data_IF_803723016767
#
_entry.id   IF_803723016767
#
_cell.length_a   1.000
_cell.length_b   1.000
_cell.length_c   1.000
_cell.angle_alpha   90.00
_cell.angle_beta   90.00
_cell.angle_gamma   90.00
#
_symmetry.space_group_name_H-M   'P 1'
#
loop_
_entity.id
_entity.type
_entity.pdbx_description
1 polymer ?
#
# COMPACT_ATOMS: atom_id res chain seq x y z
N UNK A 1 0.78 -60.05 -38.97
CA UNK A 1 0.37 -59.61 -37.68
C UNK A 1 0.29 -57.73 -37.46
N UNK A 2 -1.08 -57.65 -38.60
CA UNK A 2 -2.37 -57.33 -38.01
C UNK A 2 -2.58 -55.52 -36.93
N UNK A 3 -2.28 -55.02 -37.62
CA UNK A 3 -2.67 -53.39 -37.49
C UNK A 3 -4.20 -53.75 -36.78
N UNK A 4 -4.95 -53.72 -35.84
CA UNK A 4 -6.16 -53.65 -35.41
C UNK A 4 -6.69 -52.67 -35.65
N UNK A 5 -7.44 -52.59 -36.48
CA UNK A 5 -8.92 -51.83 -36.40
C UNK A 5 -9.65 -50.61 -35.64
N UNK A 6 -9.61 -49.76 -34.89
CA UNK A 6 -10.50 -48.93 -34.37
C UNK A 6 -10.37 -47.43 -34.29
N UNK A 7 -10.38 -47.20 -36.08
CA UNK A 7 -10.92 -45.66 -36.06
C UNK A 7 -12.07 -46.02 -36.94
N UNK A 8 -12.73 -45.04 -36.74
CA UNK A 8 -14.05 -44.57 -38.06
C UNK A 8 -15.37 -45.39 -37.63
N UNK A 9 -16.16 -44.78 -36.74
CA UNK A 9 -17.60 -44.41 -36.74
C UNK A 9 -17.89 -43.97 -35.37
N UNK A 10 -18.46 -42.62 -35.24
CA UNK A 10 -19.76 -42.00 -35.67
C UNK A 10 -19.20 -40.65 -35.77
N UNK A 11 -19.77 -39.54 -36.57
CA UNK A 11 -19.85 -38.17 -36.19
C UNK A 11 -21.95 -38.03 -36.29
N UNK A 12 -21.95 -36.82 -35.24
CA UNK A 12 -23.36 -36.09 -35.55
C UNK A 12 -24.15 -36.00 -34.39
N UNK A 13 -24.20 -34.61 -33.49
CA UNK A 13 -25.38 -33.98 -33.34
C UNK A 13 -25.78 -33.84 -31.54
N UNK A 14 -25.34 -32.73 -31.27
CA UNK A 14 -25.80 -31.36 -31.07
C UNK A 14 -27.19 -31.44 -29.47
N UNK A 15 -27.07 -30.98 -28.19
CA UNK A 15 -27.51 -30.17 -27.54
C UNK A 15 -26.30 -29.94 -26.58
N UNK A 16 -26.33 -28.75 -26.51
CA UNK A 16 -26.79 -26.93 -26.04
C UNK A 16 -27.34 -27.32 -24.54
N UNK A 17 -27.01 -26.64 -23.05
CA UNK A 17 -26.65 -25.25 -22.75
C UNK A 17 -25.63 -25.34 -21.46
N UNK A 18 -25.37 -24.70 -20.44
CA UNK A 18 -24.43 -24.01 -20.42
C UNK A 18 -23.97 -23.74 -18.68
N UNK A 19 -22.59 -23.08 -18.52
CA UNK A 19 -22.23 -22.71 -17.16
C UNK A 19 -21.24 -23.48 -16.76
N UNK A 20 -19.78 -22.88 -16.25
CA UNK A 20 -19.51 -21.37 -16.16
C UNK A 20 -17.89 -21.47 -15.84
N UNK A 21 -17.14 -20.70 -16.51
CA UNK A 21 -15.77 -20.79 -17.16
C UNK A 21 -15.24 -19.60 -16.78
N UNK A 22 -15.35 -18.70 -15.76
CA UNK A 22 -14.45 -17.42 -15.95
C UNK A 22 -13.08 -17.22 -14.87
N UNK A 23 -11.99 -17.47 -15.13
CA UNK A 23 -10.58 -17.37 -15.01
C UNK A 23 -10.13 -15.87 -15.71
N UNK A 24 -9.70 -14.95 -14.71
CA UNK A 24 -8.63 -13.96 -15.05
C UNK A 24 -8.60 -13.13 -16.08
N UNK A 25 -8.48 -11.89 -15.77
CA UNK A 25 -8.03 -11.12 -16.72
C UNK A 25 -8.75 -9.67 -16.66
N UNK A 26 -8.62 -8.70 -16.38
CA UNK A 26 -9.17 -7.50 -15.89
C UNK A 26 -7.38 -6.56 -16.03
N UNK A 27 -7.14 -6.34 -17.67
CA UNK A 27 -5.86 -5.75 -17.77
C UNK A 27 -6.56 -5.02 -18.94
N UNK A 28 -6.92 -3.25 -18.04
CA UNK A 28 -7.87 -2.54 -18.86
C UNK A 28 -6.85 -1.46 -20.01
N UNK A 29 -6.70 -1.69 -21.21
CA UNK A 29 -6.21 -0.97 -21.95
C UNK A 29 -7.68 -0.03 -22.49
N UNK A 30 -7.49 1.38 -22.45
CA UNK A 30 -8.21 2.19 -22.74
C UNK A 30 -7.68 2.79 -24.16
N UNK A 31 -8.51 2.46 -25.23
CA UNK A 31 -8.50 3.04 -26.63
C UNK A 31 -8.60 4.58 -26.26
N UNK A 32 -7.42 5.36 -26.72
CA UNK A 32 -7.61 6.57 -26.69
C UNK A 32 -8.28 7.20 -27.77
N UNK A 33 -9.66 7.74 -28.13
CA UNK A 33 -10.24 8.59 -29.03
C UNK A 33 -9.94 9.90 -28.67
N UNK A 34 -9.28 10.57 -30.35
CA UNK A 34 -9.14 11.73 -30.05
C UNK A 34 -10.03 12.86 -31.10
N UNK A 35 -10.46 13.97 -30.04
CA UNK A 35 -11.05 14.89 -30.72
C UNK A 35 -10.48 16.03 -30.28
N UNK A 36 -10.54 16.78 -31.23
CA UNK A 36 -9.58 17.84 -31.86
C UNK A 36 -10.71 19.15 -31.14
N UNK A 37 -10.09 19.92 -29.77
CA UNK A 37 -10.78 21.19 -29.64
C UNK A 37 -10.17 22.28 -29.54
N UNK A 38 -10.57 23.54 -30.34
CA UNK A 38 -9.70 24.62 -30.83
C UNK A 38 -9.41 25.69 -29.61
N UNK A 39 -8.42 25.99 -29.39
CA UNK A 39 -8.22 27.11 -28.92
C UNK A 39 -8.61 28.22 -28.38
N UNK A 40 -8.76 28.98 -27.36
CA UNK A 40 -8.93 30.04 -26.07
C UNK A 40 -8.36 30.12 -24.92
N UNK A 41 -7.92 30.50 -24.89
CA UNK A 41 -7.57 31.85 -22.90
C UNK A 41 -7.05 30.81 -21.89
N UNK A 42 -5.52 31.06 -21.69
CA UNK A 42 -4.72 31.73 -20.44
C UNK A 42 -5.16 30.61 -18.95
N UNK A 43 -5.23 29.67 -18.34
CA UNK A 43 -5.01 29.42 -17.15
C UNK A 43 -3.70 28.65 -16.90
N UNK A 44 -2.58 29.32 -16.47
CA UNK A 44 -1.07 28.29 -16.66
C UNK A 44 -1.60 26.78 -15.39
N UNK A 45 -2.09 26.09 -16.04
CA UNK A 45 -2.40 24.67 -15.42
C UNK A 45 -1.33 23.51 -16.47
N UNK A 46 -0.49 23.98 -15.12
CA UNK A 46 1.02 23.30 -15.24
C UNK A 46 0.41 21.71 -14.41
N UNK A 47 -0.20 20.79 -16.31
CA UNK A 47 -0.54 19.57 -16.14
C UNK A 47 0.48 18.45 -15.72
N UNK A 48 -0.23 17.60 -14.74
CA UNK A 48 0.66 16.09 -14.27
C UNK A 48 0.85 15.19 -15.87
N UNK A 49 0.68 15.79 -16.82
CA UNK A 49 0.91 15.07 -18.23
C UNK A 49 2.42 13.86 -18.04
N UNK A 50 1.75 12.83 -18.25
CA UNK A 50 3.05 11.99 -17.86
C UNK A 50 4.26 11.68 -18.96
N UNK A 51 5.36 12.24 -18.43
CA UNK A 51 6.48 12.01 -19.82
C UNK A 51 6.61 10.98 -19.32
N UNK A 52 6.84 9.81 -20.32
CA UNK A 52 7.02 8.10 -20.17
C UNK A 52 8.63 8.26 -19.08
N UNK A 53 7.60 8.04 -17.56
CA UNK A 53 8.19 8.31 -17.19
C UNK A 53 9.51 7.52 -15.51
N UNK A 54 10.94 7.88 -15.73
CA UNK A 54 11.57 7.46 -15.20
C UNK A 54 10.86 7.26 -13.54
N UNK A 55 11.14 6.42 -12.62
CA UNK A 55 10.65 5.83 -11.56
C UNK A 55 10.11 7.27 -10.09
N UNK A 56 9.29 7.18 -9.57
CA UNK A 56 9.13 8.37 -8.94
C UNK A 56 10.25 8.39 -7.97
N UNK A 57 10.08 6.87 -7.27
CA UNK A 57 11.71 7.07 -6.42
C UNK A 57 12.81 5.96 -6.85
N UNK A 58 13.86 7.22 -7.04
CA UNK A 58 14.84 6.51 -7.72
C UNK A 58 16.48 5.45 -6.50
N UNK A 59 15.68 4.73 -6.27
CA UNK A 59 16.87 3.52 -5.64
C UNK A 59 17.87 3.59 -5.63
N UNK A 60 19.11 3.62 -4.92
CA UNK A 60 20.26 2.71 -5.55
C UNK A 60 20.68 1.81 -5.29
N UNK A 61 21.23 0.88 -6.10
CA UNK A 61 21.90 -0.11 -6.19
C UNK A 61 20.98 -0.47 -5.06
N UNK A 62 22.16 -0.19 -4.03
CA UNK A 62 22.13 -1.04 -2.66
C UNK A 62 20.89 -1.02 -1.81
N UNK A 63 19.91 0.06 -2.49
CA UNK A 63 18.63 -0.25 -1.40
C UNK A 63 17.13 -0.81 -1.95
N UNK A 64 17.81 -0.95 -3.64
CA UNK A 64 17.13 -1.72 -4.77
C UNK A 64 17.09 -3.52 -4.34
N UNK A 65 18.46 -3.70 -3.93
CA UNK A 65 18.92 -5.04 -3.07
C UNK A 65 18.07 -5.11 -2.13
N UNK A 66 18.05 -4.51 -1.16
CA UNK A 66 17.70 -4.75 -0.16
C UNK A 66 16.07 -4.94 0.25
N UNK A 67 15.49 -4.32 -0.67
CA UNK A 67 14.08 -4.02 -0.91
C UNK A 67 13.55 -5.31 -1.09
N UNK A 68 14.19 -5.74 -2.83
CA UNK A 68 14.16 -6.96 -3.41
C UNK A 68 14.37 -8.56 -2.42
N UNK A 69 15.53 -8.19 -1.60
CA UNK A 69 15.43 -9.36 -0.77
C UNK A 69 14.43 -9.64 0.47
N UNK A 70 14.19 -8.25 0.99
CA UNK A 70 13.48 -8.32 2.36
C UNK A 70 12.13 -8.87 1.74
N UNK A 71 11.92 -8.46 0.00
CA UNK A 71 10.34 -8.87 -0.24
C UNK A 71 10.51 -10.71 -0.02
N UNK A 72 11.53 -10.91 -1.05
CA UNK A 72 12.00 -12.41 -1.11
C UNK A 72 11.46 -13.31 0.40
N UNK A 73 12.11 -12.79 1.14
CA UNK A 73 12.48 -13.76 2.78
C UNK A 73 11.37 -13.43 3.32
N UNK A 74 10.31 -12.50 3.14
CA UNK A 74 8.78 -12.47 3.92
C UNK A 74 8.08 -13.05 2.87
N UNK A 75 8.41 -13.41 1.82
CA UNK A 75 7.55 -14.37 0.90
C UNK A 75 7.90 -15.90 0.91
N UNK A 76 8.66 -16.05 1.19
CA UNK A 76 9.23 -17.25 1.99
C UNK A 76 8.26 -17.85 2.52
N UNK A 77 8.79 -16.95 3.65
CA UNK A 77 8.28 -17.18 5.13
C UNK A 77 6.49 -17.44 5.16
N UNK A 78 6.50 -16.81 4.46
CA UNK A 78 4.49 -16.66 4.71
C UNK A 78 4.29 -18.05 3.60
N UNK A 79 5.05 -18.57 2.64
CA UNK A 79 4.36 -19.56 1.68
C UNK A 79 3.43 -18.86 0.31
N UNK A 80 3.55 -18.19 0.27
CA UNK A 80 2.45 -17.45 -0.33
C UNK A 80 0.80 -16.71 -0.09
N UNK A 81 0.89 -17.03 1.44
CA UNK A 81 -0.42 -16.36 2.23
C UNK A 81 -0.78 -14.67 2.14
N UNK A 82 -1.55 -14.91 1.43
CA UNK A 82 -1.88 -13.11 1.86
C UNK A 82 -2.20 -13.50 3.39
N UNK A 83 -1.68 -12.75 4.46
CA UNK A 83 -1.86 -12.20 6.08
C UNK A 83 -3.19 -11.64 6.25
N UNK A 84 -3.89 -12.43 7.37
CA UNK A 84 -4.94 -12.38 7.97
C UNK A 84 -4.88 -12.49 9.42
N UNK A 85 -5.74 -11.46 9.75
CA UNK A 85 -6.31 -11.48 11.82
C UNK A 85 -6.53 -13.16 11.74
N UNK A 86 -6.83 -13.52 12.90
CA UNK A 86 -7.18 -14.83 13.50
C UNK A 86 -8.87 -14.63 13.42
N UNK A 87 -9.35 -13.38 13.48
CA UNK A 87 -11.09 -13.37 13.94
C UNK A 87 -11.31 -12.39 13.39
N UNK A 88 -12.97 -12.53 12.64
CA UNK A 88 -13.80 -11.59 12.06
C UNK A 88 -14.66 -10.64 13.18
N UNK A 89 -14.45 -10.59 14.42
CA UNK A 89 -15.24 -9.67 15.40
C UNK A 89 -14.31 -8.89 15.43
N UNK A 90 -14.85 -7.56 15.47
CA UNK A 90 -14.05 -6.53 15.81
C UNK A 90 -14.16 -6.26 17.04
N UNK A 91 -14.92 -6.74 18.16
CA UNK A 91 -14.95 -6.81 19.36
C UNK A 91 -13.54 -7.29 19.73
N UNK A 92 -13.15 -8.82 19.06
CA UNK A 92 -12.00 -9.48 19.85
C UNK A 92 -10.77 -9.22 19.05
N UNK A 93 -10.86 -8.19 17.96
CA UNK A 93 -9.90 -8.02 17.05
C UNK A 93 -9.49 -6.32 18.01
N UNK A 94 -10.10 -6.05 18.61
CA UNK A 94 -9.79 -4.72 19.21
C UNK A 94 -8.76 -5.31 21.12
N UNK A 95 -9.81 -6.08 21.61
CA UNK A 95 -8.62 -6.73 22.83
C UNK A 95 -7.31 -7.59 22.69
N UNK A 96 -7.43 -8.31 21.37
CA UNK A 96 -6.18 -8.29 20.97
C UNK A 96 -5.26 -7.33 20.51
N UNK A 97 -5.62 -6.63 19.31
CA UNK A 97 -5.01 -4.86 19.57
C UNK A 97 -4.25 -4.30 20.33
N UNK A 98 -4.99 -4.34 21.98
CA UNK A 98 -4.58 -3.40 22.65
C UNK A 98 -3.69 -4.27 23.90
N UNK A 99 -3.42 -5.81 23.69
CA UNK A 99 -2.07 -6.69 23.89
C UNK A 99 -1.18 -6.18 22.96
N UNK A 100 -1.54 -6.54 21.63
CA UNK A 100 -0.37 -6.24 20.82
C UNK A 100 0.29 -5.04 20.68
N UNK A 101 -0.25 -3.71 21.11
CA UNK A 101 -0.28 -2.40 21.13
C UNK A 101 1.17 -2.13 22.10
N UNK A 102 1.23 -3.05 23.54
CA UNK A 102 2.51 -2.64 23.92
C UNK A 102 3.35 -3.28 23.58
N UNK A 103 3.31 -4.51 22.90
CA UNK A 103 4.23 -5.15 22.03
C UNK A 103 5.12 -4.33 21.16
N UNK A 104 4.10 -3.74 19.97
CA UNK A 104 4.81 -3.00 19.26
C UNK A 104 5.26 -1.91 19.44
N UNK A 105 4.91 -1.12 20.08
CA UNK A 105 5.46 -0.12 20.85
C UNK A 105 6.94 0.09 21.66
N UNK A 106 7.43 -1.45 22.50
CA UNK A 106 8.57 -1.47 22.89
C UNK A 106 9.22 -1.75 21.60
N UNK A 107 8.93 -2.40 21.04
CA UNK A 107 9.52 -3.17 19.68
C UNK A 107 9.73 -1.72 18.73
N UNK A 108 9.41 -0.92 18.36
CA UNK A 108 9.21 0.25 17.76
C UNK A 108 10.33 1.18 18.45
N UNK A 109 10.40 1.09 19.33
CA UNK A 109 11.24 2.21 19.90
C UNK A 109 12.63 1.38 20.24
N UNK A 110 12.78 0.12 20.30
CA UNK A 110 14.15 -0.84 20.39
C UNK A 110 15.09 -0.44 18.86
N UNK A 111 13.97 -1.18 18.41
CA UNK A 111 14.60 -1.36 16.44
C UNK A 111 14.32 0.83 16.26
N UNK A 112 14.08 1.47 16.73
CA UNK A 112 14.50 2.78 16.12
C UNK A 112 15.69 3.29 17.33
N UNK A 113 15.81 2.84 18.09
CA UNK A 113 17.05 2.97 19.13
C UNK A 113 18.54 2.71 18.67
N UNK A 114 18.15 0.97 18.31
CA UNK A 114 19.56 0.35 16.82
C UNK A 114 19.61 1.14 15.95
N UNK A 115 18.57 1.79 15.21
CA UNK A 115 18.83 2.20 13.95
C UNK A 115 19.41 3.21 13.49
N UNK A 116 18.93 4.07 14.62
CA UNK A 116 19.17 5.43 14.88
C UNK A 116 17.72 6.38 14.04
N UNK A 117 16.33 5.71 14.47
CA UNK A 117 15.60 6.42 14.00
C UNK A 117 14.55 6.72 15.26
N UNK A 118 13.76 7.57 15.34
CA UNK A 118 12.40 7.96 16.30
C UNK A 118 11.05 7.32 15.96
N UNK A 119 11.13 6.27 16.93
CA UNK A 119 9.69 5.94 17.35
C UNK A 119 8.43 6.66 17.68
N UNK A 120 7.45 6.72 16.77
CA UNK A 120 6.41 8.06 16.60
C UNK A 120 4.97 6.58 16.69
N UNK A 121 4.05 7.28 17.44
CA UNK A 121 2.65 6.70 17.71
C UNK A 121 1.72 7.94 17.85
N UNK A 122 0.59 7.20 17.25
CA UNK A 122 -0.82 7.81 16.47
C UNK A 122 -0.63 8.96 18.37
N UNK A 123 -1.48 10.12 17.69
CA UNK A 123 -1.71 11.24 18.67
C UNK A 123 -2.80 10.38 20.13
N UNK A 124 -2.72 10.52 21.37
CA UNK A 124 -3.22 9.88 22.89
C UNK A 124 -2.28 8.33 22.68
N UNK A 125 -1.86 8.14 22.28
CA UNK A 125 -1.16 6.49 22.28
C UNK A 125 -2.29 5.66 21.64
N UNK A 126 -3.33 5.82 20.93
CA UNK A 126 -4.45 5.15 20.96
C UNK A 126 -4.38 3.84 19.69
N UNK A 127 -5.36 3.07 20.06
CA UNK A 127 -5.51 2.01 18.50
C UNK A 127 -6.58 2.70 18.07
N UNK A 128 -6.51 2.29 16.51
CA UNK A 128 -7.10 3.18 15.60
C UNK A 128 -8.41 2.86 16.20
N UNK A 129 -9.28 4.59 15.89
CA UNK A 129 -10.45 4.87 16.22
C UNK A 129 -11.88 3.79 15.49
N UNK A 130 -12.77 2.94 16.68
CA UNK A 130 -13.43 1.95 16.02
C UNK A 130 -14.56 2.31 14.96
N UNK A 131 -15.03 3.85 14.39
CA UNK A 131 -16.00 4.05 13.34
C UNK A 131 -14.81 4.21 12.08
N UNK A 132 -13.65 4.68 12.19
CA UNK A 132 -12.89 4.48 10.95
C UNK A 132 -12.46 2.82 10.71
N UNK A 133 -12.52 1.87 11.55
CA UNK A 133 -12.14 0.89 11.61
C UNK A 133 -13.59 0.18 10.45
N UNK A 134 -14.23 0.54 11.16
CA UNK A 134 -15.55 -0.28 10.40
C UNK A 134 -15.59 0.68 9.16
N UNK A 135 -15.62 1.74 9.21
CA UNK A 135 -15.68 1.98 7.23
C UNK A 135 -14.30 1.74 7.09
N UNK A 136 -13.38 1.03 7.15
CA UNK A 136 -12.59 0.40 6.26
C UNK A 136 -12.57 -0.66 5.83
N UNK A 137 -13.39 -1.35 6.66
CA UNK A 137 -13.77 -2.83 6.64
C UNK A 137 -14.49 -2.91 5.09
N UNK A 138 -15.56 -1.66 5.61
CA UNK A 138 -16.74 -1.71 4.81
C UNK A 138 -16.51 -0.93 3.16
N UNK A 139 -15.81 -0.03 3.00
CA UNK A 139 -15.37 0.50 2.06
C UNK A 139 -13.68 0.13 1.31
N UNK A 140 -13.12 -0.38 2.18
CA UNK A 140 -11.49 -0.99 1.30
C UNK A 140 -11.53 -2.23 1.37
N UNK A 141 -11.75 -2.68 2.08
CA UNK A 141 -11.85 -4.26 2.78
C UNK A 141 -13.04 -5.06 2.49
N UNK A 142 -13.96 -4.32 1.71
CA UNK A 142 -15.10 -5.34 0.94
C UNK A 142 -15.83 -6.47 1.81
N UNK A 143 -15.74 -5.77 3.25
CA UNK A 143 -16.46 -6.13 4.10
C UNK A 143 -15.32 -6.67 5.11
N UNK A 144 -14.20 -7.65 4.90
CA UNK A 144 -13.37 -8.71 5.48
C UNK A 144 -12.95 -8.05 6.35
N UNK A 145 -13.55 -8.40 7.72
CA UNK A 145 -12.81 -7.71 9.22
C UNK A 145 -10.63 -8.56 9.39
N UNK A 146 -10.88 -9.45 9.21
CA UNK A 146 -10.00 -9.96 9.02
C UNK A 146 -8.59 -9.65 8.55
N UNK A 147 -8.93 -8.69 7.73
CA UNK A 147 -8.02 -8.00 6.69
C UNK A 147 -7.09 -6.91 7.40
N UNK A 148 -7.89 -7.08 8.34
CA UNK A 148 -7.97 -5.17 9.09
C UNK A 148 -6.68 -5.59 10.42
N UNK A 149 -5.48 -4.78 9.51
CA UNK A 149 -4.05 -5.15 10.04
C UNK A 149 -3.50 -3.78 10.74
N UNK A 150 -4.26 -2.69 10.71
CA UNK A 150 -3.82 -0.98 11.55
C UNK A 150 -4.73 -0.94 12.76
N UNK A 151 -5.26 -1.54 13.35
CA UNK A 151 -5.72 -1.34 14.48
C UNK A 151 -4.61 -0.71 15.38
N UNK A 152 -3.89 -1.45 15.54
CA UNK A 152 -2.34 -1.04 16.43
C UNK A 152 -1.14 -0.56 15.25
N UNK A 153 -0.89 -0.08 15.53
CA UNK A 153 -0.01 0.84 14.53
C UNK A 153 1.26 1.95 15.22
N UNK A 154 2.36 1.67 14.23
CA UNK A 154 3.26 3.07 14.47
C UNK A 154 3.64 3.50 13.58
N UNK A 155 4.71 4.22 13.04
CA UNK A 155 5.70 4.05 12.58
C UNK A 155 7.34 4.98 13.62
N UNK A 156 8.27 4.66 12.38
CA UNK A 156 9.68 4.92 13.00
C UNK A 156 10.25 6.07 11.62
N UNK A 157 10.73 6.90 12.43
CA UNK A 157 11.09 8.19 11.60
C UNK A 157 13.09 8.35 11.54
N UNK A 158 13.21 8.01 10.13
CA UNK A 158 14.87 8.49 9.86
C UNK A 158 14.99 10.13 9.43
N UNK A 159 16.22 10.57 9.29
CA UNK A 159 16.93 11.20 8.74
C UNK A 159 17.03 11.13 7.23
N UNK A 160 17.44 9.70 7.15
CA UNK A 160 17.92 9.88 5.39
C UNK A 160 17.28 8.56 4.96
N UNK A 161 17.42 7.92 3.44
CA UNK A 161 16.47 6.89 3.11
C UNK A 161 17.93 5.61 3.73
N UNK A 162 19.21 5.86 3.73
CA UNK A 162 20.03 4.92 3.81
C UNK A 162 19.56 4.49 5.21
N UNK A 163 19.33 5.56 6.04
CA UNK A 163 18.78 4.54 7.53
C UNK A 163 17.61 3.98 7.44
N UNK A 164 16.30 4.45 6.76
CA UNK A 164 15.35 3.44 6.61
C UNK A 164 15.41 2.37 6.11
N UNK A 165 16.21 1.90 5.08
CA UNK A 165 16.51 0.54 4.39
C UNK A 165 17.26 -0.15 5.16
N UNK A 166 18.53 0.46 6.13
CA UNK A 166 19.16 -0.27 6.77
C UNK A 166 18.45 -1.04 7.92
N UNK A 167 17.24 0.22 8.89
CA UNK A 167 15.86 -0.26 9.59
C UNK A 167 15.42 -2.03 9.12
N UNK A 168 15.28 -1.97 7.95
CA UNK A 168 14.27 -3.20 7.49
C UNK A 168 15.43 -4.45 6.96
N UNK A 169 16.90 -4.07 6.74
CA UNK A 169 17.64 -4.88 6.99
C UNK A 169 18.00 -5.39 8.74
N UNK A 170 18.14 -4.11 8.86
CA UNK A 170 18.17 -4.83 10.81
C UNK A 170 16.67 -5.47 11.24
N UNK A 171 15.52 -5.35 11.34
CA UNK A 171 14.76 -6.15 11.84
C UNK A 171 14.16 -7.54 11.06
N UNK A 172 14.62 -7.72 9.95
CA UNK A 172 14.39 -8.78 9.26
C UNK A 172 15.76 -9.87 9.66
N UNK A 173 16.95 -9.35 9.74
CA UNK A 173 17.74 -10.17 10.13
C UNK A 173 17.66 -10.42 11.42
N UNK A 174 17.05 -9.51 12.35
CA UNK A 174 17.10 -9.86 13.75
C UNK A 174 15.54 -10.56 14.30
N UNK A 175 15.07 -11.22 13.12
CA UNK A 175 14.38 -12.25 13.17
C UNK A 175 12.53 -11.72 13.41
N UNK A 176 12.51 -10.60 13.66
CA UNK A 176 11.16 -9.73 13.98
C UNK A 176 10.19 -10.78 12.85
N UNK A 177 8.97 -10.97 13.44
CA UNK A 177 7.78 -11.47 13.00
C UNK A 177 6.92 -11.26 11.61
N UNK A 178 7.83 -10.05 10.49
CA UNK A 178 6.95 -9.48 9.24
C UNK A 178 6.73 -10.17 8.59
N UNK A 179 5.24 -10.36 8.45
CA UNK A 179 4.28 -11.06 7.83
C UNK A 179 3.95 -10.34 5.76
N UNK A 180 4.36 -9.02 5.92
CA UNK A 180 4.34 -8.14 5.15
C UNK A 180 5.25 -7.33 4.99
N UNK A 181 5.71 -6.87 3.05
CA UNK A 181 6.37 -5.67 3.43
C UNK A 181 6.44 -4.89 1.91
N UNK A 182 5.65 -4.07 2.04
CA UNK A 182 5.43 -3.22 1.08
C UNK A 182 6.55 -2.18 0.72
N UNK A 183 7.47 -1.83 0.01
CA UNK A 183 8.19 -0.88 -0.45
C UNK A 183 7.37 0.39 -1.71
N UNK A 184 6.83 1.58 -1.08
CA UNK A 184 6.49 2.72 -2.07
C UNK A 184 7.49 3.20 -2.84
N UNK A 185 8.89 3.07 -2.87
CA UNK A 185 9.55 3.21 -4.16
C UNK A 185 9.13 2.48 -5.16
N UNK A 186 9.00 0.87 -4.78
CA UNK A 186 9.00 0.13 -6.13
C UNK A 186 7.41 0.19 -6.44
N UNK A 187 6.29 0.63 -5.34
CA UNK A 187 5.00 0.34 -5.39
C UNK A 187 4.54 1.60 -4.97
N UNK A 188 4.61 2.87 -6.10
CA UNK A 188 4.12 4.42 -5.41
C UNK A 188 2.78 4.28 -5.23
N UNK A 189 2.35 5.18 -4.23
CA UNK A 189 0.94 5.74 -4.29
C UNK A 189 0.80 6.62 -5.36
N UNK A 190 -0.65 6.77 -6.04
CA UNK A 190 -1.09 8.35 -6.49
C UNK A 190 -0.35 9.34 -5.95
N UNK A 191 -0.71 9.58 -4.37
CA UNK A 191 -0.56 10.75 -3.43
C UNK A 191 0.93 10.93 -3.82
N UNK A 192 2.08 9.89 -3.95
CA UNK A 192 3.51 10.13 -3.74
C UNK A 192 3.89 10.09 -2.70
N UNK A 193 3.28 9.54 -1.43
CA UNK A 193 3.35 9.52 -0.13
C UNK A 193 4.30 8.11 0.34
N UNK A 194 5.48 8.52 0.57
CA UNK A 194 6.60 7.05 0.69
C UNK A 194 6.90 6.79 2.06
N UNK A 195 6.73 5.41 2.18
CA UNK A 195 7.61 4.57 3.21
C UNK A 195 7.50 3.07 2.93
N UNK A 196 8.31 2.60 4.07
CA UNK A 196 8.20 1.18 3.92
C UNK A 196 7.64 0.55 5.10
N UNK A 197 6.45 0.08 4.61
CA UNK A 197 5.18 -0.33 5.10
C UNK A 197 5.50 -2.48 5.38
N UNK A 198 5.53 -2.06 6.58
CA UNK A 198 5.25 -4.29 7.56
C UNK A 198 3.93 -3.75 8.74
N UNK A 199 3.65 -5.30 8.05
CA UNK A 199 2.96 -6.14 8.75
C UNK A 199 3.75 -7.14 9.76
N UNK A 200 3.50 -6.98 10.96
CA UNK A 200 4.60 -7.62 12.05
C UNK A 200 3.65 -8.35 12.53
N UNK A 201 3.26 -9.79 12.66
CA UNK A 201 2.66 -10.83 13.40
C UNK A 201 3.27 -10.39 14.87
N UNK A 202 2.44 -10.10 15.69
CA UNK A 202 2.48 -10.19 17.67
C UNK A 202 2.56 -11.32 17.96
N UNK A 203 3.20 -11.45 19.55
CA UNK A 203 2.87 -12.89 20.01
C UNK A 203 2.08 -13.58 20.23
N UNK A 204 0.77 -12.54 20.54
CA UNK A 204 -0.36 -12.70 20.80
C UNK A 204 -1.43 -13.76 19.49
N UNK A 205 -0.39 -13.09 17.82
CA UNK A 205 -1.06 -13.76 16.87
C UNK A 205 -2.04 -12.41 16.05
N UNK A 206 -1.99 -11.29 16.89
CA UNK A 206 -2.87 -10.18 16.22
C UNK A 206 -1.70 -9.43 15.06
N UNK A 207 -2.09 -9.18 13.97
CA UNK A 207 -0.85 -8.26 13.15
C UNK A 207 -1.23 -6.65 13.28
N UNK A 208 0.08 -6.46 13.61
CA UNK A 208 -0.15 -4.62 13.64
C UNK A 208 0.87 -4.23 12.64
N UNK A 209 0.36 -2.64 12.27
CA UNK A 209 1.14 -1.99 11.35
C UNK A 209 2.38 -1.26 11.61
N UNK A 210 3.81 -1.34 11.18
CA UNK A 210 5.16 -0.29 11.41
C UNK A 210 5.75 0.42 9.82
N UNK A 211 5.14 1.67 10.12
CA UNK A 211 6.11 1.87 8.77
C UNK A 211 7.42 2.77 9.30
N UNK A 212 7.89 2.32 8.10
CA UNK A 212 9.49 3.61 7.83
C UNK A 212 9.50 4.15 6.76
N UNK A 213 9.76 5.77 7.32
CA UNK A 213 9.89 6.52 6.70
C UNK A 213 10.74 8.21 7.01
N UNK A 214 10.70 8.99 6.44
CA UNK A 214 11.80 9.83 6.26
C UNK A 214 10.80 10.97 7.73
N UNK A 215 11.60 11.64 8.55
CA UNK A 215 10.92 12.46 9.48
C UNK A 215 10.22 13.77 8.55
N UNK A 216 10.56 14.32 7.17
CA UNK A 216 10.31 15.51 6.55
C UNK A 216 9.49 15.18 5.57
N UNK A 217 9.00 13.62 5.44
CA UNK A 217 7.87 13.11 4.95
C UNK A 217 6.51 13.33 5.75
N UNK A 218 6.71 12.65 6.78
CA UNK A 218 5.92 12.65 8.07
C UNK A 218 5.80 14.23 8.92
N UNK A 219 6.55 14.97 8.70
CA UNK A 219 6.13 16.46 8.95
C UNK A 219 5.11 17.29 7.77
N UNK A 220 5.37 16.98 6.78
CA UNK A 220 4.03 17.48 5.69
C UNK A 220 2.87 16.60 5.85
N UNK A 221 2.97 15.02 5.98
CA UNK A 221 1.91 14.41 6.13
C UNK A 221 0.84 15.11 7.28
N UNK A 222 1.43 15.69 8.32
CA UNK A 222 0.57 15.87 9.35
C UNK A 222 0.17 17.40 9.32
N UNK A 223 0.74 18.13 8.26
CA UNK A 223 0.65 20.10 8.70
C UNK A 223 -0.05 19.84 7.38
N UNK A 224 -0.25 19.45 6.14
CA UNK A 224 -0.50 19.64 4.71
C UNK A 224 -1.18 18.49 4.83
N UNK A 225 -0.67 17.28 4.59
CA UNK A 225 -0.93 15.96 3.83
C UNK A 225 -2.60 15.78 4.57
N UNK A 226 -2.63 15.73 5.38
CA UNK A 226 -4.14 15.16 6.27
C UNK A 226 -4.90 15.70 5.41
N UNK A 227 -5.76 16.32 5.48
CA UNK A 227 -6.80 17.35 4.98
C UNK A 227 -6.80 16.76 3.75
N UNK A 228 -5.94 17.14 2.80
CA UNK A 228 -6.02 16.44 1.79
C UNK A 228 -6.30 15.12 1.57
N UNK A 229 -5.57 14.59 2.20
CA UNK A 229 -5.86 12.43 2.24
C UNK A 229 -7.49 12.64 2.29
N UNK A 230 -7.58 12.86 3.30
CA UNK A 230 -9.51 13.27 4.07
C UNK A 230 -10.04 13.59 2.87
N UNK A 231 -10.06 14.66 2.43
CA UNK A 231 -10.84 14.91 0.65
C UNK A 231 -11.03 13.65 0.02
N UNK A 232 -9.97 13.19 -0.23
CA UNK A 232 -9.71 12.15 -1.14
C UNK A 232 -10.48 11.30 -0.55
N UNK A 233 -10.25 10.91 0.17
CA UNK A 233 -10.50 9.21 0.69
C UNK A 233 -12.49 9.63 0.90
N UNK A 234 -12.92 10.88 1.51
CA UNK A 234 -14.31 10.96 1.73
C UNK A 234 -14.93 11.19 0.25
N UNK A 235 -14.54 11.27 -0.74
CA UNK A 235 -14.88 11.52 -2.56
C UNK A 235 -15.04 10.18 -2.73
N UNK A 236 -13.67 9.21 -2.47
CA UNK A 236 -13.75 7.42 -2.62
C UNK A 236 -15.00 6.95 -2.09
N UNK A 237 -14.62 7.18 -0.73
CA UNK A 237 -15.42 6.81 -0.22
C UNK A 237 -16.95 6.32 0.09
N UNK A 238 -17.56 7.87 -0.61
CA UNK A 238 -18.68 8.31 -1.00
C UNK A 238 -18.88 7.16 -2.66
N UNK A 239 -17.84 7.25 -3.26
CA UNK A 239 -18.35 6.59 -4.66
C UNK A 239 -18.59 4.99 -4.42
N UNK A 240 -17.51 4.42 -3.39
CA UNK A 240 -18.18 3.14 -3.16
C UNK A 240 -19.45 2.85 -2.57
N UNK A 241 -20.33 4.29 -1.62
CA UNK A 241 -21.14 3.63 -0.69
C UNK A 241 -22.79 3.91 -1.55
N UNK A 242 -22.33 4.79 -2.41
CA UNK A 242 -22.93 5.00 -3.74
C UNK A 242 -23.25 3.95 -4.64
N UNK A 243 -22.41 3.15 -4.70
CA UNK A 243 -22.32 2.14 -5.74
C UNK A 243 -22.06 2.67 -7.39
N UNK A 244 -21.19 3.58 -6.84
CA UNK A 244 -20.80 4.32 -8.49
C UNK A 244 -19.37 4.37 -8.76
N UNK A 245 -19.26 4.69 -10.09
CA UNK A 245 -17.37 5.36 -10.00
C UNK A 245 -18.10 6.60 -9.78
N UNK A 246 -16.23 7.46 -9.22
CA UNK A 246 -16.21 8.78 -9.39
C UNK A 246 -16.81 9.26 -10.51
N UNK A 247 -17.31 10.77 -10.23
CA UNK A 247 -17.98 11.55 -11.96
C UNK A 247 -16.02 12.38 -11.67
N UNK A 248 -16.03 13.01 -13.04
CA UNK A 248 -15.17 13.91 -13.86
C UNK A 248 -15.07 14.49 -12.46
N UNK A 249 -15.73 15.50 -12.24
CA UNK A 249 -15.17 16.43 -11.08
C UNK A 249 -14.74 15.84 -9.56
N UNK A 250 -14.73 15.03 -9.90
CA UNK A 250 -14.62 14.32 -8.47
C UNK A 250 -12.82 13.53 -8.70
N UNK A 251 -12.90 13.08 -9.79
CA UNK A 251 -11.58 12.32 -10.71
C UNK A 251 -10.52 13.62 -10.75
N UNK A 252 -11.00 14.72 -11.63
CA UNK A 252 -10.18 15.92 -11.82
C UNK A 252 -9.93 16.48 -10.19
N UNK A 253 -10.05 16.31 -9.44
CA UNK A 253 -9.99 17.06 -8.41
C UNK A 253 -9.00 15.62 -7.66
N UNK A 254 -9.03 14.31 -7.60
CA UNK A 254 -7.95 13.64 -7.13
C UNK A 254 -7.33 14.01 -7.47
N UNK A 255 -7.34 13.62 -9.00
CA UNK A 255 -5.90 14.13 -9.81
C UNK A 255 -5.08 15.38 -9.47
N UNK A 256 -5.75 16.33 -9.05
CA UNK A 256 -5.34 17.12 -9.06
C UNK A 256 -4.26 17.48 -7.99
N UNK A 257 -5.07 17.21 -6.40
CA UNK A 257 -4.39 16.90 -5.37
C UNK A 257 -3.35 15.82 -5.27
N UNK A 258 -3.20 14.78 -6.07
CA UNK A 258 -2.41 14.14 -5.98
C UNK A 258 -1.37 14.48 -6.39
N UNK A 259 -1.56 15.36 -8.13
CA UNK A 259 -0.37 15.11 -8.07
C UNK A 259 0.55 16.59 -7.53
N UNK A 260 0.13 17.42 -6.84
CA UNK A 260 0.47 18.67 -5.88
C UNK A 260 1.38 18.06 -4.80
N UNK A 261 0.83 17.32 -3.66
CA UNK A 261 1.23 15.89 -3.21
C UNK A 261 2.48 15.63 -3.84
N UNK A 262 2.48 14.48 -4.74
CA UNK A 262 3.08 13.67 -5.53
C UNK A 262 4.77 14.76 -5.47
N UNK A 263 4.69 15.63 -6.01
CA UNK A 263 6.21 17.10 -6.14
C UNK A 263 6.56 17.21 -4.84
N UNK A 264 5.54 17.45 -3.94
CA UNK A 264 6.13 17.66 -2.61
C UNK A 264 6.76 16.02 -1.67
N UNK A 265 6.19 14.99 -1.87
CA UNK A 265 7.09 13.87 -1.37
C UNK A 265 7.86 13.74 -2.25
N UNK A 266 8.13 13.67 -3.42
CA UNK A 266 9.20 13.25 -4.30
C UNK A 266 10.24 14.16 -4.20
N UNK A 267 10.37 15.47 -3.53
CA UNK A 267 11.17 16.02 -3.55
C UNK A 267 11.87 15.95 -1.84
N UNK A 268 10.92 15.69 -1.12
CA UNK A 268 11.11 15.34 0.18
C UNK A 268 12.14 14.05 0.30
N UNK A 269 11.86 12.69 -0.49
CA UNK A 269 12.12 11.58 -0.97
C UNK A 269 14.12 12.10 -1.43
N UNK A 270 13.73 12.87 -2.03
CA UNK A 270 15.42 13.16 -2.97
C UNK A 270 15.93 14.14 -2.38
N UNK A 271 15.83 15.00 -1.32
CA UNK A 271 16.56 15.56 -0.29
C UNK A 271 17.46 14.24 0.40
N UNK A 272 16.49 13.41 1.66
CA UNK A 272 16.51 12.45 1.76
C UNK A 272 17.47 11.05 1.64
N UNK A 273 17.85 10.99 -0.26
CA UNK A 273 18.70 10.49 -0.75
C UNK A 273 19.88 10.54 -0.48
N UNK A 274 20.22 12.16 -0.28
CA UNK A 274 21.15 13.15 -0.52
C UNK A 274 22.17 13.17 1.37
N UNK A 275 21.74 12.45 2.22
CA UNK A 275 22.86 12.52 3.12
C UNK A 275 23.56 11.49 2.71
N UNK A 276 24.86 11.55 2.82
CA UNK A 276 25.96 12.33 3.11
C UNK A 276 26.47 13.16 2.02
N UNK A 277 26.03 14.73 1.82
CA UNK A 277 27.49 15.46 1.53
C UNK A 277 28.40 16.07 2.22
N UNK A 278 29.42 16.08 2.66
CA UNK A 278 30.41 15.66 3.04
C UNK A 278 30.41 16.15 4.50
#
# INVERSE_FOLDING_TARGET
MNINKETQKLLCRILIHPGLLVLFLWCGLSVALLQEVRAGDDIQSTSCSSPRSEPLFKLTPKQLSISLWAREVVAEKVGGKVPRQNTLSLDALYEDAAVADKKLKEMARTIAECTGGTAVFPPGGGLKGRKRAREKIEVELGGDASALMDISRGSIEYDDVIQVYHALEFILRHGYAVVRVKDRALEPLSSGFWDIHLNLCMPNGHIAELQLHLKEIRQYSIEQGHDRYEQIRDMEARAVRENRALTPEERATIDRINCEQRRIYHAAFQRGQKGTGP
#
